data_IF_832329353668
#
_entry.id   IF_832329353668
#
_cell.length_a   1.000
_cell.length_b   1.000
_cell.length_c   1.000
_cell.angle_alpha   90.00
_cell.angle_beta   90.00
_cell.angle_gamma   90.00
#
_symmetry.space_group_name_H-M   'P 1'
#
loop_
_entity.id
_entity.type
_entity.pdbx_description
1 polymer ?
#
# COMPACT_ATOMS: atom_id res chain seq x y z
N UNK A 1 -16.88 -18.19 14.15
CA UNK A 1 -16.30 -17.50 14.41
C UNK A 1 -15.84 -16.28 13.68
N UNK A 2 -15.51 -14.82 14.33
CA UNK A 2 -14.89 -13.90 13.26
C UNK A 2 -13.66 -14.24 12.54
N UNK A 3 -13.75 -13.87 11.60
CA UNK A 3 -11.95 -14.12 11.12
C UNK A 3 -11.08 -13.29 11.64
N UNK A 4 -9.70 -14.12 11.59
CA UNK A 4 -8.90 -13.24 12.88
C UNK A 4 -7.90 -12.48 11.51
N UNK A 5 -7.21 -11.30 12.22
CA UNK A 5 -6.17 -10.44 11.48
C UNK A 5 -5.70 -11.39 11.38
N UNK A 6 -4.11 -11.43 10.18
CA UNK A 6 -3.00 -11.77 10.64
C UNK A 6 -1.88 -10.33 10.18
N UNK A 7 -1.29 -9.96 11.48
CA UNK A 7 -0.19 -8.69 10.97
C UNK A 7 1.62 -9.20 10.62
N UNK A 8 1.70 -9.08 9.56
CA UNK A 8 3.40 -8.94 8.99
C UNK A 8 3.73 -7.61 9.50
N UNK A 9 5.08 -7.45 10.05
CA UNK A 9 5.53 -6.35 11.00
C UNK A 9 7.11 -6.53 10.01
N UNK A 10 7.48 -5.86 8.92
CA UNK A 10 8.22 -6.20 8.22
C UNK A 10 9.13 -4.52 8.39
N UNK A 11 9.69 -4.09 9.37
CA UNK A 11 10.46 -3.01 9.18
C UNK A 11 11.88 -2.70 8.76
N UNK A 12 12.23 -3.64 8.25
CA UNK A 12 13.60 -3.61 7.47
C UNK A 12 13.21 -3.07 6.11
N UNK A 13 13.49 -2.08 5.99
CA UNK A 13 14.01 -1.64 4.48
C UNK A 13 14.04 -2.46 3.40
N UNK A 14 13.17 -2.96 2.32
CA UNK A 14 13.61 -3.81 1.30
C UNK A 14 13.30 -2.75 0.12
N UNK A 15 13.84 -3.45 -1.09
CA UNK A 15 13.53 -2.89 -2.20
C UNK A 15 12.26 -3.03 -3.14
N UNK A 16 12.08 -2.30 -4.06
CA UNK A 16 10.71 -2.06 -4.44
C UNK A 16 10.31 -3.67 -5.13
N UNK A 17 11.26 -4.25 -5.59
CA UNK A 17 10.44 -5.46 -6.36
C UNK A 17 10.35 -6.80 -5.35
N UNK A 18 11.13 -6.79 -4.21
CA UNK A 18 10.41 -7.10 -3.29
C UNK A 18 9.57 -6.63 -2.49
N UNK A 19 9.23 -5.47 -1.76
CA UNK A 19 8.09 -5.35 -1.46
C UNK A 19 6.77 -5.40 -2.39
N UNK A 20 6.62 -5.30 -3.57
CA UNK A 20 5.68 -5.91 -4.24
C UNK A 20 5.34 -7.01 -4.69
N UNK A 21 6.47 -8.03 -4.34
CA UNK A 21 6.47 -9.36 -4.53
C UNK A 21 6.18 -10.09 -3.16
N UNK A 22 5.99 -9.10 -1.86
CA UNK A 22 5.19 -9.67 -1.01
C UNK A 22 3.62 -9.17 -0.84
N UNK A 23 3.78 -7.61 -1.44
CA UNK A 23 2.43 -7.38 -1.78
C UNK A 23 1.13 -8.40 -2.37
N UNK A 24 2.10 -8.75 -3.54
CA UNK A 24 1.45 -10.00 -4.20
C UNK A 24 1.11 -11.39 -3.79
N UNK A 25 2.07 -11.60 -3.10
CA UNK A 25 1.77 -12.83 -2.24
C UNK A 25 0.72 -13.05 -1.26
N UNK A 26 0.42 -12.18 -0.70
CA UNK A 26 -0.45 -11.81 0.37
C UNK A 26 -1.61 -11.50 -0.31
N UNK A 27 -1.68 -10.94 -1.63
CA UNK A 27 -3.24 -10.89 -2.47
C UNK A 27 -3.41 -12.36 -2.74
N UNK A 28 -2.67 -13.32 -3.16
CA UNK A 28 -2.60 -14.71 -3.48
C UNK A 28 -3.46 -15.24 -2.20
N UNK A 29 -3.14 -14.56 -1.01
CA UNK A 29 -3.80 -15.15 0.19
C UNK A 29 -5.18 -15.14 0.45
N UNK A 30 -5.20 -13.79 0.20
CA UNK A 30 -6.44 -13.33 0.45
C UNK A 30 -7.62 -13.67 -0.29
N UNK A 31 -7.12 -14.24 -1.77
CA UNK A 31 -7.83 -15.16 -2.76
C UNK A 31 -8.18 -16.11 -2.11
N UNK A 32 -7.64 -16.68 -1.00
CA UNK A 32 -8.19 -17.88 0.25
C UNK A 32 -8.93 -17.30 1.25
N UNK A 33 -9.32 -16.30 1.40
CA UNK A 33 -10.10 -15.77 3.01
C UNK A 33 -9.42 -15.62 3.86
N UNK A 34 -7.87 -15.26 4.15
CA UNK A 34 -7.40 -14.49 4.65
C UNK A 34 -6.89 -13.26 4.62
N UNK A 35 -6.83 -12.67 5.73
CA UNK A 35 -6.96 -11.19 6.00
C UNK A 35 -5.29 -10.99 6.57
N UNK A 36 -5.14 -10.27 6.19
CA UNK A 36 -3.11 -9.48 6.03
C UNK A 36 -3.49 -7.91 6.40
N UNK A 37 -2.93 -7.77 7.12
CA UNK A 37 -2.29 -6.40 7.65
C UNK A 37 -0.64 -6.49 7.21
N UNK A 38 0.04 -6.10 6.62
CA UNK A 38 1.29 -5.60 6.24
C UNK A 38 1.82 -3.78 6.96
N UNK A 39 2.85 -4.08 7.75
CA UNK A 39 3.47 -2.49 7.75
C UNK A 39 5.35 -2.73 7.94
N UNK A 40 5.57 -2.07 6.51
CA UNK A 40 6.55 -2.40 6.03
C UNK A 40 7.34 -0.50 5.52
N UNK A 41 8.42 -0.87 5.29
CA UNK A 41 9.33 0.16 4.68
C UNK A 41 10.40 -0.10 3.25
N UNK A 42 10.63 1.04 2.82
CA UNK A 42 11.66 1.18 1.92
C UNK A 42 13.29 1.18 1.38
N UNK A 43 13.62 0.73 1.14
CA UNK A 43 15.14 0.37 0.83
C UNK A 43 16.18 -0.14 0.03
N UNK A 44 16.41 0.44 -1.00
CA UNK A 44 16.32 2.12 -1.44
C UNK A 44 14.90 2.84 -1.30
N UNK A 45 15.41 4.25 -1.59
CA UNK A 45 13.87 4.47 -1.74
C UNK A 45 13.70 4.53 -3.07
N UNK A 46 12.14 4.24 -3.51
CA UNK A 46 11.22 3.24 -4.68
C UNK A 46 10.77 4.46 -5.38
N UNK A 47 10.48 4.70 -6.51
CA UNK A 47 9.48 4.96 -7.09
C UNK A 47 8.25 4.09 -7.85
N UNK A 48 7.14 3.82 -7.59
CA UNK A 48 6.23 3.10 -7.87
C UNK A 48 4.90 3.95 -8.70
N UNK A 49 4.82 3.09 -9.23
CA UNK A 49 3.78 3.38 -10.35
C UNK A 49 2.66 2.29 -10.23
N UNK A 50 1.70 2.96 -10.62
CA UNK A 50 0.18 2.62 -10.38
C UNK A 50 0.37 1.16 -11.11
N UNK A 51 -0.79 0.37 -11.41
CA UNK A 51 -0.88 -0.64 -12.21
C UNK A 51 -1.21 -0.53 -13.55
N UNK A 52 -2.35 0.43 -14.02
CA UNK A 52 -2.18 0.80 -15.44
C UNK A 52 -2.17 1.72 -15.54
N UNK A 53 -1.12 2.94 -14.86
CA UNK A 53 -0.44 4.22 -15.40
C UNK A 53 0.35 3.63 -16.19
N UNK A 54 0.52 4.89 -17.58
CA UNK A 54 1.09 4.60 -18.69
C UNK A 54 2.74 5.86 -18.23
N UNK A 55 3.38 4.82 -17.34
CA UNK A 55 4.75 5.31 -16.90
C UNK A 55 5.50 5.54 -18.17
N UNK A 56 5.85 5.35 -18.95
CA UNK A 56 6.26 5.75 -20.20
C UNK A 56 5.88 7.05 -20.67
N UNK A 57 4.90 7.54 -20.69
CA UNK A 57 4.69 8.63 -21.34
C UNK A 57 4.22 9.82 -20.10
N UNK A 58 4.31 9.61 -18.81
CA UNK A 58 4.05 10.50 -18.14
C UNK A 58 5.22 11.00 -16.94
N UNK A 59 6.23 10.08 -17.42
CA UNK A 59 7.66 10.34 -16.82
C UNK A 59 8.79 10.08 -17.29
N UNK A 60 9.71 11.19 -16.97
CA UNK A 60 11.11 10.82 -18.15
C UNK A 60 12.08 9.67 -17.64
N UNK A 61 11.95 8.75 -18.29
CA UNK A 61 13.01 7.31 -18.24
C UNK A 61 14.42 7.55 -18.17
N UNK A 62 14.93 8.34 -19.13
CA UNK A 62 16.36 8.80 -19.47
C UNK A 62 16.43 9.56 -17.61
N UNK A 63 16.15 10.71 -17.30
CA UNK A 63 15.94 10.96 -15.47
C UNK A 63 15.97 10.11 -14.27
N UNK A 64 15.27 8.92 -14.70
CA UNK A 64 15.27 7.88 -13.26
C UNK A 64 15.97 6.62 -13.70
N UNK A 65 16.82 6.69 -14.74
CA UNK A 65 17.66 5.96 -15.29
C UNK A 65 18.91 6.42 -14.40
N UNK A 66 19.73 7.89 -14.90
CA UNK A 66 20.86 8.05 -14.52
C UNK A 66 20.70 8.94 -12.94
N UNK A 67 19.42 9.04 -12.15
CA UNK A 67 19.69 8.86 -10.94
C UNK A 67 19.49 7.59 -10.19
N UNK A 68 19.56 6.74 -11.04
CA UNK A 68 19.94 5.04 -10.18
C UNK A 68 18.74 4.95 -9.38
N UNK A 69 17.28 5.35 -9.89
CA UNK A 69 16.28 5.27 -8.42
C UNK A 69 15.39 4.00 -8.78
N UNK A 70 15.31 3.26 -7.65
CA UNK A 70 14.84 2.05 -7.93
C UNK A 70 13.12 2.43 -8.46
N UNK A 71 12.65 1.27 -8.98
CA UNK A 71 11.62 1.90 -9.63
C UNK A 71 11.01 0.11 -9.57
N UNK A 72 9.32 0.53 -9.34
CA UNK A 72 8.30 -0.89 -9.35
C UNK A 72 7.24 -0.24 -10.31
N UNK A 73 6.41 -1.55 -10.48
CA UNK A 73 5.01 -1.30 -10.37
C UNK A 73 4.15 -1.73 -9.69
N UNK A 74 3.12 -1.39 -8.61
CA UNK A 74 1.94 -1.44 -8.20
C UNK A 74 0.91 -2.76 -8.65
N UNK A 75 0.57 -3.82 -7.57
CA UNK A 75 -0.82 -4.53 -8.10
C UNK A 75 -1.73 -3.50 -8.25
N UNK A 76 -1.93 -2.09 -7.28
CA UNK A 76 -2.93 -1.72 -7.30
C UNK A 76 -3.11 -0.12 -7.89
N UNK A 77 -4.21 0.04 -8.23
CA UNK A 77 -4.23 1.63 -9.13
C UNK A 77 -3.75 2.49 -8.53
N UNK A 78 -3.61 3.77 -9.09
CA UNK A 78 -3.50 5.11 -9.07
C UNK A 78 -2.18 5.52 -9.74
N UNK A 79 -1.78 7.15 -9.21
CA UNK A 79 -0.22 7.55 -9.87
C UNK A 79 0.96 7.16 -9.29
N UNK A 80 2.07 7.73 -9.44
CA UNK A 80 3.33 7.09 -9.47
C UNK A 80 3.14 7.73 -7.90
N UNK A 81 4.05 7.50 -6.68
CA UNK A 81 4.42 7.65 -5.32
C UNK A 81 5.37 7.32 -5.36
N UNK A 82 5.94 8.39 -4.48
CA UNK A 82 7.72 8.27 -4.64
C UNK A 82 7.54 8.25 -2.69
N UNK A 83 8.75 6.73 -2.42
CA UNK A 83 8.61 6.38 -1.37
C UNK A 83 10.30 6.50 -0.51
N UNK A 84 10.24 7.02 0.56
CA UNK A 84 11.38 7.80 1.07
C UNK A 84 11.27 7.16 2.39
N UNK A 85 11.47 8.19 3.91
CA UNK A 85 11.28 7.74 4.88
C UNK A 85 9.93 7.79 5.53
N UNK A 86 9.40 6.56 5.49
CA UNK A 86 7.87 6.37 5.27
C UNK A 86 7.68 4.85 5.86
N UNK A 87 6.40 4.93 7.00
CA UNK A 87 5.97 3.73 6.80
C UNK A 87 4.95 3.53 5.77
N UNK A 88 4.88 2.16 5.62
CA UNK A 88 3.89 2.04 4.38
C UNK A 88 3.19 0.96 5.41
N UNK A 89 1.59 0.70 4.67
CA UNK A 89 0.77 -0.21 5.21
C UNK A 89 0.30 -1.10 3.76
N UNK A 90 -0.02 -2.15 3.72
CA UNK A 90 -0.72 -2.62 3.04
C UNK A 90 -1.84 -3.65 3.45
N UNK A 91 -3.27 -3.40 3.07
CA UNK A 91 -3.98 -4.62 3.57
C UNK A 91 -4.82 -5.61 2.48
N UNK A 92 -4.49 -6.82 2.79
CA UNK A 92 -4.93 -7.97 1.77
C UNK A 92 -5.99 -8.44 2.28
N UNK A 93 -7.24 -8.93 1.71
CA UNK A 93 -8.19 -9.14 3.01
C UNK A 93 -9.40 -9.41 1.09
N UNK A 94 -10.57 -10.64 1.66
CA UNK A 94 -11.78 -10.71 0.50
C UNK A 94 -12.58 -8.91 1.14
N UNK A 95 -13.03 -8.64 -0.29
CA UNK A 95 -13.67 -7.54 -0.23
C UNK A 95 -15.24 -7.49 0.15
N UNK A 96 -16.00 -8.66 -0.04
CA UNK A 96 -17.28 -8.70 -0.32
C UNK A 96 -17.68 -8.63 1.56
N UNK A 97 -17.03 -9.23 2.23
CA UNK A 97 -17.30 -9.12 3.75
C UNK A 97 -17.49 -7.50 4.42
N UNK A 98 -16.91 -6.72 3.61
CA UNK A 98 -16.86 -5.32 4.06
C UNK A 98 -17.74 -4.85 3.54
N UNK A 99 -19.06 -5.04 2.38
CA UNK A 99 -19.90 -4.63 1.57
C UNK A 99 -19.12 -3.70 -0.07
N UNK A 100 -18.13 -4.59 -0.78
CA UNK A 100 -17.39 -4.21 -1.55
C UNK A 100 -16.05 -3.41 -1.17
N UNK A 101 -15.41 -2.83 -2.41
CA UNK A 101 -14.26 -2.37 -2.16
C UNK A 101 -13.95 -0.63 -1.56
N UNK A 102 -15.23 0.04 -1.79
CA UNK A 102 -14.65 1.24 -1.38
C UNK A 102 -15.34 1.16 0.26
N UNK A 103 -16.04 -0.05 0.44
CA UNK A 103 -16.63 0.14 1.54
C UNK A 103 -15.79 -0.21 2.81
N UNK A 104 -14.52 -1.37 2.04
CA UNK A 104 -13.37 -1.66 2.64
C UNK A 104 -12.28 -0.20 3.12
N UNK A 105 -11.95 0.48 2.15
CA UNK A 105 -11.54 1.40 2.26
C UNK A 105 -11.92 2.51 3.51
N UNK A 106 -13.54 2.94 3.52
CA UNK A 106 -13.78 3.36 4.34
C UNK A 106 -13.59 2.78 5.80
N UNK A 107 -13.74 1.48 6.24
CA UNK A 107 -13.52 0.79 7.14
C UNK A 107 -11.73 0.59 8.10
N UNK A 108 -11.54 0.35 6.86
CA UNK A 108 -9.90 0.49 6.65
C UNK A 108 -9.63 1.47 7.36
N UNK A 109 -9.48 3.14 6.46
CA UNK A 109 -9.36 4.46 7.48
C UNK A 109 -9.75 4.30 8.66
N UNK A 110 -11.03 4.07 8.98
CA UNK A 110 -11.46 4.07 10.29
C UNK A 110 -10.90 3.37 11.34
N UNK A 111 -10.63 2.04 11.64
CA UNK A 111 -9.89 1.50 11.92
C UNK A 111 -8.27 1.94 12.12
N UNK A 112 -7.61 2.66 11.32
CA UNK A 112 -6.07 3.30 11.24
C UNK A 112 -6.72 4.55 12.26
N UNK A 113 -7.58 5.51 11.77
CA UNK A 113 -8.22 6.56 13.05
C UNK A 113 -8.17 6.12 14.26
N UNK A 114 -8.87 5.11 14.39
CA UNK A 114 -9.18 4.68 16.10
C UNK A 114 -7.74 4.31 16.18
N UNK A 115 -6.82 3.54 15.80
CA UNK A 115 -5.62 3.27 16.12
C UNK A 115 -4.33 4.25 16.79
N UNK A 116 -4.81 5.48 16.12
CA UNK A 116 -3.84 7.27 16.39
C UNK A 116 -4.62 7.51 17.28
N UNK A 117 -6.23 7.42 17.24
CA UNK A 117 -6.36 8.43 18.30
C UNK A 117 -6.54 7.54 19.95
N UNK A 118 -6.29 6.46 19.64
CA UNK A 118 -5.91 5.31 20.82
C UNK A 118 -4.72 5.72 21.53
N UNK A 119 -3.52 6.12 20.91
CA UNK A 119 -2.09 6.97 20.81
C UNK A 119 -2.42 8.59 21.62
N UNK A 120 -3.17 8.90 21.54
CA UNK A 120 -3.17 10.19 21.61
C UNK A 120 -2.95 11.34 20.44
N UNK A 121 -3.02 10.83 19.27
CA UNK A 121 -3.20 11.61 18.19
C UNK A 121 -4.62 12.09 18.01
N UNK A 122 -4.27 12.84 17.15
CA UNK A 122 -5.32 13.97 16.68
C UNK A 122 -5.38 13.77 14.99
N UNK A 123 -5.77 12.71 14.53
CA UNK A 123 -6.03 12.41 12.97
C UNK A 123 -7.25 13.45 12.55
N UNK A 124 -6.62 14.12 11.16
CA UNK A 124 -7.88 14.59 10.34
C UNK A 124 -7.79 13.53 9.01
N UNK A 125 -8.88 13.13 8.47
CA UNK A 125 -9.25 12.95 7.26
C UNK A 125 -9.14 13.96 6.03
N UNK A 126 -8.38 14.27 5.36
CA UNK A 126 -8.17 14.64 3.71
C UNK A 126 -8.89 14.32 3.17
N UNK A 127 -9.92 14.82 2.87
CA UNK A 127 -10.83 14.35 1.46
C UNK A 127 -10.71 14.87 0.46
N UNK A 128 -9.48 14.40 -0.49
CA UNK A 128 -9.08 14.33 -1.49
C UNK A 128 -10.15 14.78 -2.88
N UNK A 129 -10.61 15.73 -3.03
CA UNK A 129 -11.79 15.76 -4.49
C UNK A 129 -10.90 15.03 -5.63
N UNK A 130 -11.53 14.00 -5.53
CA UNK A 130 -11.07 13.25 -7.17
C UNK A 130 -12.30 13.65 -8.10
N UNK A 131 -12.10 14.60 -8.26
CA UNK A 131 -12.69 15.26 -9.30
C UNK A 131 -12.67 14.91 -10.99
#
# INVERSE_FOLDING_TARGET
MAPSWRLLLDLEGRPGWQNMGLDQALLARAARGERWLRLYRWSPHCLSFGRHEPALRRYDRQRIEARRLDVVRRPTGGRAVWHAEELTYAVAAPAEPFGGLRAAYAEIHRMLLDALRARGFRPEVAMLDMG
#
